data_IF_332235114658
#
_entry.id   IF_332235114658
#
_cell.length_a   1.000
_cell.length_b   1.000
_cell.length_c   1.000
_cell.angle_alpha   90.00
_cell.angle_beta   90.00
_cell.angle_gamma   90.00
#
_symmetry.space_group_name_H-M   'P 1'
#
loop_
_entity.id
_entity.type
_entity.pdbx_description
1 polymer ?
#
# COMPACT_ATOMS: atom_id res chain seq x y z
N UNK A 1 -28.30 -0.75 -7.75
CA UNK A 1 -28.06 -1.76 -6.70
C UNK A 1 -26.62 -2.20 -7.93
N UNK A 2 -27.37 -2.95 -8.92
CA UNK A 2 -26.53 -4.46 -9.78
C UNK A 2 -25.28 -3.42 -10.07
N UNK A 3 -25.23 -2.50 -11.05
CA UNK A 3 -24.41 -1.69 -11.74
C UNK A 3 -23.18 -1.77 -10.51
N UNK A 4 -23.62 -0.84 -9.44
CA UNK A 4 -23.06 -0.08 -8.88
C UNK A 4 -22.03 -1.35 -7.63
N UNK A 5 -22.57 -2.80 -7.83
CA UNK A 5 -22.24 -3.85 -6.83
C UNK A 5 -20.98 -4.38 -8.27
N UNK A 6 -21.10 -4.45 -9.13
CA UNK A 6 -20.51 -4.65 -10.59
C UNK A 6 -19.48 -3.85 -10.44
N UNK A 7 -19.25 -2.61 -10.44
CA UNK A 7 -18.31 -1.27 -10.09
C UNK A 7 -17.44 -1.51 -8.99
N UNK A 8 -17.99 -1.89 -8.09
CA UNK A 8 -17.16 -2.41 -7.01
C UNK A 8 -16.50 -3.51 -7.13
N UNK A 9 -16.52 -4.29 -7.98
CA UNK A 9 -15.94 -5.74 -8.05
C UNK A 9 -15.37 -5.75 -9.24
N UNK A 10 -14.99 -4.63 -9.89
CA UNK A 10 -14.54 -4.69 -11.10
C UNK A 10 -13.96 -3.14 -11.60
N UNK A 11 -13.08 -2.62 -10.41
CA UNK A 11 -12.92 -1.24 -10.38
C UNK A 11 -11.94 -0.98 -11.35
N UNK A 12 -11.03 -1.62 -12.52
CA UNK A 12 -10.51 -0.96 -13.24
C UNK A 12 -11.13 -1.65 -14.64
N UNK A 13 -12.74 -2.01 -14.86
CA UNK A 13 -13.18 -2.02 -16.20
C UNK A 13 -13.41 -1.26 -17.04
N UNK A 14 -12.88 -1.91 -18.56
CA UNK A 14 -12.31 -1.11 -19.27
C UNK A 14 -11.20 -0.12 -19.73
N UNK A 15 -10.39 0.02 -18.49
CA UNK A 15 -9.07 0.43 -18.65
C UNK A 15 -7.90 -0.80 -19.14
N UNK A 16 -7.47 -0.21 -19.76
CA UNK A 16 -5.89 -0.53 -20.65
C UNK A 16 -4.71 -0.26 -19.73
N UNK A 17 -4.47 -1.52 -19.44
CA UNK A 17 -2.97 -1.41 -18.51
C UNK A 17 -1.55 -2.22 -19.62
N UNK A 18 -0.84 -1.79 -19.66
CA UNK A 18 0.54 -1.99 -20.48
C UNK A 18 1.52 -2.11 -19.37
N UNK A 19 1.89 -3.76 -18.88
CA UNK A 19 2.78 -3.83 -18.44
C UNK A 19 4.52 -4.15 -18.77
N UNK A 20 5.25 -3.73 -18.17
CA UNK A 20 6.88 -3.82 -19.17
C UNK A 20 7.55 -4.37 -18.22
N UNK A 21 7.66 -5.54 -18.24
CA UNK A 21 8.16 -6.81 -17.65
C UNK A 21 9.51 -6.62 -18.01
N UNK A 22 10.60 -5.82 -17.15
CA UNK A 22 12.06 -6.26 -16.72
C UNK A 22 12.87 -7.32 -15.83
N UNK A 23 14.00 -7.47 -16.01
CA UNK A 23 14.80 -9.02 -16.12
C UNK A 23 15.12 -8.42 -14.72
N UNK A 24 14.87 -9.04 -13.35
CA UNK A 24 15.03 -9.26 -12.41
C UNK A 24 14.46 -10.75 -11.52
N UNK A 25 14.56 -10.65 -10.14
CA UNK A 25 14.15 -12.13 -9.79
C UNK A 25 12.15 -11.48 -8.93
N UNK A 26 12.25 -10.09 -8.70
CA UNK A 26 11.09 -10.43 -8.49
C UNK A 26 10.02 -10.23 -9.53
N UNK A 27 10.66 -10.65 -10.69
CA UNK A 27 9.25 -10.99 -11.78
C UNK A 27 8.63 -11.71 -11.41
N UNK A 28 8.41 -12.71 -10.88
CA UNK A 28 7.38 -13.76 -10.04
C UNK A 28 6.55 -13.18 -9.64
N UNK A 29 6.68 -12.15 -8.39
CA UNK A 29 5.69 -11.26 -8.06
C UNK A 29 4.67 -10.62 -9.34
N UNK A 30 5.60 -10.32 -10.09
CA UNK A 30 4.41 -9.29 -11.39
C UNK A 30 3.62 -10.15 -11.66
N UNK A 31 3.79 -11.68 -11.94
CA UNK A 31 2.39 -12.96 -12.38
C UNK A 31 1.55 -12.42 -11.30
N UNK A 32 1.24 -12.20 -10.33
CA UNK A 32 0.22 -12.05 -8.92
C UNK A 32 -0.15 -10.65 -9.38
N UNK A 33 0.57 -9.17 -9.88
CA UNK A 33 0.02 -8.32 -9.85
C UNK A 33 -0.75 -8.60 -11.17
N UNK A 34 -0.06 -9.09 -12.49
CA UNK A 34 -1.12 -9.00 -13.60
C UNK A 34 -1.88 -9.56 -13.42
N UNK A 35 -2.70 -10.90 -12.77
CA UNK A 35 -3.55 -11.95 -11.97
C UNK A 35 -4.70 -10.73 -11.55
N UNK A 36 -4.33 -10.06 -10.74
CA UNK A 36 -5.12 -8.85 -9.51
C UNK A 36 -5.69 -7.82 -10.33
N UNK A 37 -4.86 -6.99 -11.66
CA UNK A 37 -5.16 -5.88 -12.37
C UNK A 37 -6.40 -7.24 -13.82
N UNK A 38 -6.25 -8.12 -13.85
CA UNK A 38 -7.15 -8.72 -14.91
C UNK A 38 -8.51 -9.09 -14.15
N UNK A 39 -8.01 -9.81 -12.51
CA UNK A 39 -9.64 -9.80 -11.69
C UNK A 39 -9.98 -8.06 -11.08
N UNK A 40 -9.26 -7.39 -10.88
CA UNK A 40 -10.25 -5.78 -11.15
C UNK A 40 -10.76 -5.43 -12.36
N UNK A 41 -10.55 -6.22 -13.24
CA UNK A 41 -11.70 -6.15 -14.47
C UNK A 41 -10.60 -5.17 -16.09
N UNK A 42 -9.33 -5.06 -15.97
CA UNK A 42 -8.42 -4.30 -16.35
C UNK A 42 -8.03 -5.43 -17.68
N UNK A 43 -7.82 -4.43 -18.97
CA UNK A 43 -7.58 -5.33 -20.23
C UNK A 43 -5.95 -5.34 -19.97
N UNK A 44 -4.98 -6.08 -19.92
CA UNK A 44 -3.73 -6.22 -19.26
C UNK A 44 -2.93 -6.15 -20.57
N UNK A 45 -2.48 -5.64 -21.28
CA UNK A 45 -1.18 -6.30 -22.13
C UNK A 45 -0.05 -6.46 -21.59
N UNK A 46 0.76 -7.63 -21.96
CA UNK A 46 2.44 -7.48 -21.66
C UNK A 46 3.78 -7.55 -22.54
N UNK A 47 4.61 -6.28 -22.28
CA UNK A 47 5.76 -6.52 -22.87
C UNK A 47 7.11 -7.03 -22.13
N UNK A 48 8.01 -7.88 -22.56
CA UNK A 48 8.85 -8.43 -21.68
C UNK A 48 10.31 -7.83 -22.52
N UNK A 49 11.57 -7.49 -22.06
CA UNK A 49 12.77 -7.35 -22.48
C UNK A 49 13.24 -8.99 -21.90
N UNK A 50 14.45 -8.99 -23.26
CA UNK A 50 15.15 -10.22 -23.40
C UNK A 50 14.95 -11.11 -21.67
N UNK A 51 15.96 -9.89 -20.97
CA UNK A 51 16.05 -10.35 -19.48
C UNK A 51 15.16 -11.27 -19.08
N UNK A 52 14.17 -10.74 -19.08
CA UNK A 52 12.63 -11.16 -17.96
C UNK A 52 12.08 -12.29 -18.62
N UNK A 53 12.52 -12.96 -19.78
CA UNK A 53 11.96 -14.14 -20.48
C UNK A 53 13.40 -15.30 -19.55
N UNK A 54 14.94 -14.65 -19.04
CA UNK A 54 15.12 -15.65 -18.60
C UNK A 54 14.62 -16.29 -17.30
N UNK A 55 13.98 -15.49 -16.17
CA UNK A 55 12.98 -15.15 -15.09
C UNK A 55 11.91 -16.21 -14.88
N UNK A 56 10.91 -15.33 -15.47
CA UNK A 56 9.45 -16.44 -16.23
C UNK A 56 9.17 -16.04 -17.86
N UNK A 57 9.01 -17.00 -18.20
CA UNK A 57 8.77 -17.34 -19.52
C UNK A 57 7.53 -16.45 -20.14
N UNK A 58 7.57 -16.09 -21.42
CA UNK A 58 6.62 -15.84 -21.99
C UNK A 58 5.12 -16.14 -21.90
N UNK A 59 4.99 -17.77 -21.78
CA UNK A 59 3.38 -18.41 -21.63
C UNK A 59 3.18 -18.10 -20.50
N UNK A 60 3.40 -17.74 -19.43
CA UNK A 60 2.98 -17.50 -18.02
C UNK A 60 2.54 -16.08 -18.02
N UNK A 61 2.88 -15.07 -18.71
CA UNK A 61 2.43 -13.97 -18.82
C UNK A 61 0.90 -13.78 -19.36
N UNK A 62 0.92 -14.99 -20.93
CA UNK A 62 -0.02 -14.91 -21.41
C UNK A 62 -1.47 -15.52 -20.95
N UNK A 63 -1.15 -16.86 -20.37
CA UNK A 63 -1.81 -17.26 -19.89
C UNK A 63 -2.92 -16.97 -18.73
N UNK A 64 -1.50 -15.78 -17.97
CA UNK A 64 -2.40 -14.74 -17.08
C UNK A 64 -3.34 -13.78 -17.36
N UNK A 65 -3.01 -12.93 -18.43
CA UNK A 65 -3.58 -11.99 -19.01
C UNK A 65 -4.87 -11.60 -20.13
N UNK A 66 -4.45 -13.14 -20.71
CA UNK A 66 -5.04 -13.97 -21.84
C UNK A 66 -4.68 -13.10 -23.84
N UNK A 67 -3.61 -12.59 -23.34
CA UNK A 67 -3.35 -12.11 -24.79
C UNK A 67 -1.99 -12.15 -25.06
N UNK A 68 -1.39 -12.02 -26.32
CA UNK A 68 0.14 -12.94 -26.52
C UNK A 68 1.14 -11.82 -26.11
N UNK A 69 1.93 -12.13 -25.35
CA UNK A 69 3.17 -11.36 -25.06
C UNK A 69 4.35 -10.85 -26.13
N UNK A 70 4.03 -9.12 -26.33
CA UNK A 70 5.62 -8.69 -26.52
C UNK A 70 6.47 -8.61 -26.69
N UNK A 71 7.33 -9.31 -27.19
CA UNK A 71 8.99 -10.00 -27.13
C UNK A 71 9.94 -9.18 -27.76
N UNK A 72 9.60 -8.67 -29.22
CA UNK A 72 10.39 -8.50 -29.88
C UNK A 72 9.51 -6.56 -30.16
N UNK A 73 9.64 -5.55 -31.16
CA UNK A 73 9.13 -4.37 -32.25
C UNK A 73 9.01 -5.11 -33.46
N UNK A 74 9.59 -6.50 -34.20
CA UNK A 74 9.65 -6.45 -34.85
C UNK A 74 8.50 -7.66 -35.90
N UNK A 75 7.26 -7.83 -34.66
CA UNK A 75 6.25 -8.61 -34.74
C UNK A 75 4.95 -8.09 -34.90
N UNK A 76 4.55 -7.69 -36.05
CA UNK A 76 3.28 -7.30 -36.32
C UNK A 76 2.28 -7.34 -35.71
N UNK A 77 1.24 -7.06 -35.06
CA UNK A 77 0.04 -7.28 -34.91
C UNK A 77 -0.64 -8.06 -35.79
N UNK A 78 -2.10 -8.48 -35.52
CA UNK A 78 -2.69 -9.13 -36.93
C UNK A 78 -3.10 -7.66 -37.91
N UNK A 79 -3.29 -6.82 -37.42
CA UNK A 79 -3.81 -5.37 -38.25
C UNK A 79 -2.36 -4.73 -38.50
N UNK A 80 -1.36 -5.45 -38.45
CA UNK A 80 0.33 -4.96 -39.25
C UNK A 80 0.33 -3.60 -38.43
N UNK A 81 -0.01 -3.44 -37.24
CA UNK A 81 0.54 -2.51 -36.29
C UNK A 81 1.79 -2.63 -35.59
N UNK A 82 2.79 -1.36 -35.54
CA UNK A 82 3.89 -2.26 -34.66
C UNK A 82 3.82 -2.13 -33.02
N UNK A 83 4.06 -3.13 -32.53
CA UNK A 83 4.06 -3.56 -31.11
C UNK A 83 3.82 -2.50 -29.91
N UNK A 84 5.09 -1.61 -30.29
CA UNK A 84 5.26 0.07 -29.32
C UNK A 84 4.34 0.97 -29.79
N UNK A 85 3.72 0.56 -30.76
CA UNK A 85 2.44 1.69 -30.86
C UNK A 85 0.86 1.35 -30.25
N UNK A 86 0.91 0.26 -30.55
CA UNK A 86 -0.30 -0.48 -29.78
C UNK A 86 -0.12 -0.53 -28.55
N UNK A 87 0.91 -1.00 -28.19
CA UNK A 87 0.68 -1.20 -26.72
C UNK A 87 1.00 0.51 -25.58
N UNK A 88 1.73 1.29 -26.21
CA UNK A 88 1.80 2.56 -26.10
C UNK A 88 0.32 3.14 -25.64
N UNK A 89 -1.00 2.77 -26.63
CA UNK A 89 -1.78 2.94 -26.13
C UNK A 89 -2.63 2.49 -25.12
N UNK A 90 -2.68 2.92 -24.08
CA UNK A 90 -2.83 2.17 -23.17
C UNK A 90 -3.48 3.48 -21.59
N UNK A 91 -4.01 3.45 -20.74
CA UNK A 91 -4.20 4.19 -19.82
C UNK A 91 -3.50 4.52 -18.78
N UNK A 92 -2.62 3.57 -18.86
CA UNK A 92 -1.77 3.29 -17.36
C UNK A 92 -0.30 2.29 -18.12
N UNK A 93 0.83 2.59 -18.11
CA UNK A 93 1.36 1.80 -18.01
C UNK A 93 2.90 1.66 -16.98
N UNK A 94 2.64 0.22 -16.90
CA UNK A 94 3.55 0.03 -15.20
C UNK A 94 4.68 -0.61 -15.66
N UNK A 95 6.07 -0.16 -14.95
CA UNK A 95 7.11 -0.99 -15.64
C UNK A 95 7.82 -1.84 -14.22
N UNK A 96 7.78 -3.51 -14.21
CA UNK A 96 7.63 -4.62 -13.04
C UNK A 96 8.28 -5.31 -13.72
N UNK A 97 9.27 -5.76 -12.86
CA UNK A 97 10.01 -4.88 -11.41
C UNK A 97 10.77 -3.87 -12.63
N UNK A 98 10.85 -2.94 -11.83
CA UNK A 98 12.12 -1.54 -12.86
C UNK A 98 13.53 -1.88 -11.89
N UNK A 99 14.24 -2.42 -12.92
CA UNK A 99 15.57 -2.90 -12.84
C UNK A 99 16.52 -1.46 -12.76
N UNK A 100 17.61 -0.88 -12.39
CA UNK A 100 18.29 0.01 -12.16
C UNK A 100 18.85 0.14 -13.79
N UNK A 101 18.76 -0.67 -14.51
CA UNK A 101 19.06 -0.70 -15.96
C UNK A 101 17.46 0.15 -17.24
N UNK A 102 16.63 -0.41 -16.44
CA UNK A 102 15.11 0.58 -17.30
C UNK A 102 15.26 1.59 -16.53
N UNK A 103 15.51 1.77 -15.21
CA UNK A 103 15.68 3.18 -14.91
C UNK A 103 15.98 4.24 -15.27
N UNK A 104 17.60 3.91 -15.75
CA UNK A 104 18.24 4.59 -16.36
C UNK A 104 18.55 5.00 -17.62
N UNK A 105 17.57 4.23 -18.45
CA UNK A 105 17.26 4.32 -19.99
C UNK A 105 16.49 4.86 -20.11
N UNK A 106 15.45 5.05 -18.92
CA UNK A 106 14.63 5.87 -19.11
C UNK A 106 14.37 7.02 -18.88
N UNK A 107 15.37 7.58 -18.07
CA UNK A 107 15.78 8.54 -17.75
C UNK A 107 16.29 9.27 -18.52
N UNK A 108 17.16 8.43 -19.48
CA UNK A 108 18.25 9.23 -20.38
C UNK A 108 17.52 9.45 -21.87
N UNK A 109 16.29 8.66 -22.20
CA UNK A 109 15.45 8.47 -23.18
C UNK A 109 16.23 7.31 -24.56
N UNK A 110 16.99 6.40 -23.66
CA UNK A 110 17.21 5.03 -24.63
C UNK A 110 16.56 4.02 -24.84
N UNK A 111 15.91 4.01 -26.08
CA UNK A 111 15.02 3.00 -26.86
C UNK A 111 15.81 2.25 -27.65
N UNK A 112 16.56 1.24 -27.06
CA UNK A 112 17.42 0.27 -28.18
C UNK A 112 16.64 -1.08 -27.61
N UNK A 113 15.39 -1.57 -26.99
CA UNK A 113 14.66 -2.43 -26.87
C UNK A 113 13.39 -2.42 -26.85
N UNK A 114 12.08 -3.28 -27.18
CA UNK A 114 10.88 -2.56 -26.71
C UNK A 114 10.15 -2.52 -26.00
N UNK A 115 10.72 -3.12 -25.27
CA UNK A 115 10.24 -2.23 -23.35
C UNK A 115 10.67 -0.76 -23.19
N UNK A 116 12.28 0.01 -23.64
CA UNK A 116 12.76 1.39 -23.51
C UNK A 116 11.71 1.76 -24.65
N UNK A 117 11.50 1.08 -25.33
CA UNK A 117 11.14 2.22 -26.63
C UNK A 117 9.26 2.32 -26.22
N UNK A 118 8.63 1.51 -26.01
CA UNK A 118 7.57 1.87 -25.14
C UNK A 118 7.58 2.76 -24.31
N UNK A 119 8.47 2.97 -23.30
CA UNK A 119 8.78 3.86 -22.11
C UNK A 119 8.83 5.50 -23.33
N UNK A 120 9.44 5.74 -24.34
CA UNK A 120 9.76 6.75 -25.13
C UNK A 120 7.96 7.01 -25.51
N UNK A 121 7.53 5.44 -26.12
CA UNK A 121 6.42 6.48 -26.91
C UNK A 121 4.80 6.51 -26.24
N UNK A 122 4.97 6.26 -24.90
CA UNK A 122 4.01 6.21 -24.01
C UNK A 122 3.14 7.68 -24.40
N UNK A 123 1.86 7.61 -24.28
CA UNK A 123 1.59 8.61 -24.02
C UNK A 123 0.44 8.68 -22.66
N UNK A 124 0.54 7.98 -22.01
CA UNK A 124 -0.51 7.43 -20.58
C UNK A 124 1.19 8.01 -19.53
N UNK A 125 0.19 8.37 -18.17
CA UNK A 125 0.86 8.00 -16.80
C UNK A 125 1.81 6.76 -17.29
N UNK A 126 2.81 6.99 -16.09
CA UNK A 126 3.83 5.64 -15.94
C UNK A 126 4.51 5.14 -14.60
N UNK A 127 4.56 4.20 -14.34
CA UNK A 127 4.31 3.13 -12.98
C UNK A 127 5.80 2.70 -12.57
N UNK A 128 6.80 3.38 -12.21
CA UNK A 128 8.17 2.14 -11.42
C UNK A 128 7.45 1.55 -10.34
N UNK A 129 8.16 0.24 -10.41
CA UNK A 129 8.18 -0.90 -9.38
C UNK A 129 9.26 -1.01 -9.22
N UNK A 130 10.51 -0.55 -8.37
CA UNK A 130 11.83 -0.68 -8.22
C UNK A 130 11.75 -2.30 -7.52
N UNK A 131 13.05 -2.28 -8.31
CA UNK A 131 13.26 -3.77 -7.68
C UNK A 131 14.93 -4.03 -8.22
N UNK A 132 15.43 -3.99 -6.91
CA UNK A 132 16.78 -4.67 -7.00
C UNK A 132 17.76 -4.49 -5.67
N UNK A 133 19.42 -4.96 -5.73
CA UNK A 133 20.00 -4.51 -4.25
C UNK A 133 19.73 -3.48 -3.74
N UNK A 134 20.05 -3.38 -2.26
CA UNK A 134 20.20 -2.32 -1.55
C UNK A 134 21.37 -0.91 -2.22
N UNK A 135 22.44 -2.03 -2.21
CA UNK A 135 23.77 -1.13 -2.53
C UNK A 135 23.16 -0.48 -4.21
N UNK A 136 22.85 -1.46 -4.99
CA UNK A 136 22.35 -0.82 -6.06
C UNK A 136 21.11 0.19 -6.33
N UNK A 137 19.96 0.17 -5.11
CA UNK A 137 19.30 1.13 -5.04
C UNK A 137 19.28 2.89 -4.40
N UNK A 138 20.59 2.51 -3.13
CA UNK A 138 21.29 3.59 -2.66
C UNK A 138 22.34 4.16 -3.37
N UNK A 139 22.86 4.18 -4.47
CA UNK A 139 23.78 4.49 -5.29
C UNK A 139 23.44 5.93 -6.12
N UNK A 140 24.38 6.76 -6.29
CA UNK A 140 24.02 7.78 -5.99
C UNK A 140 23.28 8.40 -7.62
N UNK A 141 24.01 7.36 -8.78
CA UNK A 141 23.15 7.02 -10.35
C UNK A 141 21.76 6.92 -10.32
N UNK A 142 21.47 5.80 -9.26
CA UNK A 142 19.99 5.07 -9.63
C UNK A 142 19.21 6.78 -9.13
N UNK A 143 19.43 7.29 -7.80
CA UNK A 143 18.62 8.39 -6.82
C UNK A 143 19.00 9.30 -8.33
N UNK A 144 19.55 9.93 -8.99
CA UNK A 144 19.33 10.96 -9.78
C UNK A 144 18.56 10.60 -10.87
N UNK A 145 18.67 9.53 -11.47
CA UNK A 145 17.57 8.39 -12.56
C UNK A 145 16.12 8.73 -11.91
N UNK A 146 16.02 8.45 -10.31
CA UNK A 146 15.14 7.98 -10.19
C UNK A 146 14.37 9.67 -9.81
N UNK A 147 15.15 10.32 -9.46
CA UNK A 147 15.03 12.10 -9.40
C UNK A 147 14.46 12.82 -10.32
N UNK A 148 15.49 12.50 -11.94
CA UNK A 148 14.90 13.12 -13.27
C UNK A 148 13.70 12.27 -13.36
N UNK A 149 13.08 11.12 -13.13
CA UNK A 149 11.57 10.47 -13.38
C UNK A 149 10.79 11.10 -12.70
N UNK A 150 10.89 11.44 -11.63
CA UNK A 150 9.42 12.32 -10.97
C UNK A 150 9.70 13.25 -11.27
N UNK A 151 10.58 14.20 -11.56
CA UNK A 151 10.59 15.51 -11.97
C UNK A 151 9.73 15.71 -13.43
N UNK A 152 9.87 14.49 -14.20
CA UNK A 152 9.19 14.26 -15.42
C UNK A 152 7.92 13.64 -15.61
N UNK A 153 7.53 13.45 -13.92
CA UNK A 153 5.84 13.47 -13.75
C UNK A 153 5.87 11.72 -13.83
N UNK A 154 6.98 10.69 -13.68
CA UNK A 154 6.62 9.37 -13.45
C UNK A 154 6.66 9.05 -12.23
N UNK A 155 5.65 8.31 -11.32
CA UNK A 155 5.69 7.60 -9.92
C UNK A 155 5.94 6.73 -9.62
N UNK A 156 6.24 6.04 -8.98
CA UNK A 156 6.75 5.03 -7.94
C UNK A 156 6.27 4.66 -7.13
N UNK A 157 5.77 3.03 -6.95
CA UNK A 157 5.08 2.22 -5.92
C UNK A 157 6.31 1.27 -4.93
N UNK A 158 7.11 2.07 -3.81
CA UNK A 158 8.40 1.26 -3.58
C UNK A 158 9.95 1.86 -3.54
N UNK A 159 10.57 1.26 -3.41
CA UNK A 159 10.67 -0.32 -3.01
C UNK A 159 10.23 -0.36 -1.59
N UNK A 160 10.21 -1.44 -1.16
CA UNK A 160 10.23 -1.50 -0.09
C UNK A 160 11.40 -2.18 0.58
N UNK A 161 11.61 -1.89 2.09
CA UNK A 161 12.46 -2.19 2.94
C UNK A 161 12.50 -3.49 3.56
N UNK A 162 13.58 -4.44 3.71
CA UNK A 162 13.31 -5.83 3.95
C UNK A 162 14.69 -6.44 3.98
N UNK A 163 14.28 -8.04 4.23
CA UNK A 163 15.52 -8.60 3.60
C UNK A 163 15.11 -9.13 1.89
N UNK A 164 16.85 -9.50 1.52
CA UNK A 164 16.62 -9.55 -0.20
C UNK A 164 17.66 -10.48 -0.34
N UNK A 165 16.51 -11.31 -1.40
CA UNK A 165 17.50 -13.14 -1.75
C UNK A 165 18.91 -12.86 -1.77
N UNK A 166 19.65 -11.83 -1.84
CA UNK A 166 21.16 -12.10 -1.25
C UNK A 166 22.05 -11.84 -0.28
N UNK A 167 21.00 -12.18 0.84
CA UNK A 167 21.16 -11.83 2.09
C UNK A 167 21.25 -10.35 2.53
N UNK A 168 20.93 -9.22 1.90
CA UNK A 168 21.43 -7.73 2.24
C UNK A 168 19.94 -7.39 3.09
N UNK A 169 20.13 -6.82 4.11
CA UNK A 169 18.85 -6.02 4.75
C UNK A 169 18.35 -4.46 4.29
N UNK A 170 17.73 -4.11 3.86
CA UNK A 170 17.30 -2.84 3.51
C UNK A 170 16.64 -2.23 2.59
N UNK A 171 16.20 -0.91 2.08
CA UNK A 171 15.53 -0.68 0.93
C UNK A 171 15.93 -1.41 -0.85
N UNK A 172 14.79 -1.59 -1.61
CA UNK A 172 15.29 -2.75 -3.32
C UNK A 172 14.40 -3.47 -3.11
N UNK A 173 13.54 -4.04 -1.97
CA UNK A 173 12.22 -5.25 -2.47
C UNK A 173 11.21 -4.64 -3.41
N UNK A 174 11.12 -5.00 -4.19
CA UNK A 174 9.39 -4.82 -4.71
C UNK A 174 8.39 -4.90 -3.73
N UNK A 175 7.61 -3.95 -3.91
CA UNK A 175 6.11 -3.98 -3.25
C UNK A 175 5.23 -4.88 -3.59
N UNK A 176 5.15 -5.40 -2.18
CA UNK A 176 4.06 -6.66 -2.96
C UNK A 176 2.61 -6.60 -3.21
N UNK A 177 2.30 -7.56 -4.80
CA UNK A 177 2.06 -7.65 -5.63
C UNK A 177 0.43 -6.74 -4.76
N UNK A 178 -0.43 -7.00 -3.78
CA UNK A 178 -1.70 -6.58 -3.25
C UNK A 178 -1.35 -5.29 -3.08
N UNK A 179 -0.74 -4.68 -1.90
CA UNK A 179 -0.21 -3.58 -1.79
C UNK A 179 0.03 -2.37 -2.94
N UNK A 180 0.45 -3.08 -3.91
CA UNK A 180 0.79 -2.49 -5.64
C UNK A 180 -0.24 -2.03 -6.27
N UNK A 181 -1.48 -3.53 -6.22
CA UNK A 181 -2.44 -3.19 -6.66
C UNK A 181 -3.32 -2.33 -5.83
N UNK A 182 -3.62 -2.07 -4.52
CA UNK A 182 -3.90 -1.19 -3.82
C UNK A 182 -3.98 0.21 -4.20
N UNK A 183 -2.75 0.31 -4.36
CA UNK A 183 -2.00 1.82 -4.93
C UNK A 183 -2.32 2.11 -6.22
N UNK A 184 -2.70 1.12 -7.13
CA UNK A 184 -2.89 1.33 -8.56
C UNK A 184 -4.08 1.49 -9.24
N UNK A 185 -4.31 0.78 -8.11
CA UNK A 185 -6.15 1.41 -8.07
C UNK A 185 -7.01 2.87 -7.75
N UNK A 186 -5.84 3.39 -6.92
CA UNK A 186 -5.87 4.81 -7.04
C UNK A 186 -5.57 5.68 -7.99
N UNK A 187 -4.93 5.52 -8.76
CA UNK A 187 -4.81 5.88 -9.91
C UNK A 187 -5.90 6.67 -11.28
N UNK A 188 -7.03 5.37 -11.00
CA UNK A 188 -8.25 5.89 -11.65
C UNK A 188 -9.67 6.82 -11.06
N UNK A 189 -8.71 6.58 -9.71
CA UNK A 189 -10.27 7.45 -8.45
C UNK A 189 -10.11 8.90 -8.87
N UNK A 190 -11.79 9.27 -9.00
CA UNK A 190 -11.58 10.98 -9.13
C UNK A 190 -10.95 11.45 -7.89
N UNK A 191 -10.27 12.23 -8.01
CA UNK A 191 -9.15 13.40 -7.33
C UNK A 191 -9.84 14.34 -6.32
N UNK A 192 -11.05 14.05 -6.09
CA UNK A 192 -12.26 15.18 -5.87
C UNK A 192 -11.44 15.81 -4.10
N UNK A 193 -10.58 14.80 -3.53
CA UNK A 193 -10.06 15.60 -2.09
C UNK A 193 -8.49 15.95 -2.32
N UNK A 194 -7.74 16.19 -3.83
CA UNK A 194 -7.05 16.86 -4.05
C UNK A 194 -6.70 17.99 -3.34
N UNK A 195 -5.30 18.09 -2.38
CA UNK A 195 -4.85 18.89 -1.91
C UNK A 195 -5.32 19.16 -0.15
N UNK A 196 -6.13 18.29 0.62
CA UNK A 196 -6.98 18.28 1.40
C UNK A 196 -5.98 17.12 2.55
N UNK A 197 -6.38 17.59 3.46
CA UNK A 197 -5.46 16.61 4.41
C UNK A 197 -6.75 16.11 5.48
N UNK A 198 -6.70 14.74 5.93
CA UNK A 198 -7.59 13.91 6.09
C UNK A 198 -7.28 12.94 7.56
N UNK A 199 -7.98 13.25 8.52
CA UNK A 199 -6.94 12.61 9.64
C UNK A 199 -8.04 11.49 10.21
N UNK A 200 -7.54 10.20 10.00
CA UNK A 200 -8.93 8.90 10.17
C UNK A 200 -8.26 8.47 11.74
N UNK A 201 -9.49 7.94 12.50
CA UNK A 201 -9.24 7.08 13.35
C UNK A 201 -9.57 5.59 12.95
N UNK A 202 -8.77 4.42 13.41
CA UNK A 202 -9.52 2.99 13.01
C UNK A 202 -8.77 2.29 14.08
N UNK A 203 -10.07 0.86 13.67
CA UNK A 203 -9.58 0.09 14.97
C UNK A 203 -10.31 0.12 16.30
N UNK A 204 -9.71 -0.94 17.41
CA UNK A 204 -10.28 -0.78 19.03
C UNK A 204 -8.76 -0.24 19.47
N UNK A 205 -9.44 0.59 20.69
CA UNK A 205 -8.63 0.70 22.00
C UNK A 205 -8.77 -0.74 22.79
N UNK A 206 -7.53 -0.46 23.45
CA UNK A 206 -7.35 -1.75 23.98
C UNK A 206 -7.09 -1.35 25.74
N UNK A 207 -7.80 -1.37 26.62
CA UNK A 207 -7.56 -0.66 28.05
C UNK A 207 -7.34 -1.88 29.19
N UNK A 208 -5.46 -1.72 29.39
CA UNK A 208 -5.22 -2.83 30.25
C UNK A 208 -5.51 -2.55 31.77
N UNK A 209 -6.11 -3.99 32.40
CA UNK A 209 -6.24 -4.14 33.65
C UNK A 209 -4.89 -4.76 34.41
N UNK A 210 -4.49 -5.38 33.90
CA UNK A 210 -2.86 -6.20 34.44
C UNK A 210 -2.13 -6.37 33.05
N UNK A 211 -0.72 -6.22 32.83
CA UNK A 211 0.09 -7.30 31.96
C UNK A 211 -0.17 -8.15 31.27
N UNK A 212 -1.45 -8.79 31.43
CA UNK A 212 -1.64 -9.96 30.44
C UNK A 212 -3.33 -9.64 30.23
N UNK A 213 -4.47 -8.87 31.02
CA UNK A 213 -5.34 -8.66 30.36
C UNK A 213 -6.14 -7.31 30.18
N UNK A 214 -6.49 -7.40 29.52
CA UNK A 214 -7.40 -6.18 29.60
C UNK A 214 -8.88 -5.68 28.96
N UNK A 215 -9.60 -4.90 28.18
CA UNK A 215 -10.97 -4.63 28.05
C UNK A 215 -10.48 -4.18 26.23
N UNK A 216 -11.05 -4.32 25.23
CA UNK A 216 -11.01 -3.94 24.00
C UNK A 216 -12.51 -4.41 23.26
N UNK A 217 -12.73 -3.42 21.88
CA UNK A 217 -13.81 -3.30 21.46
C UNK A 217 -13.41 -4.73 20.67
N UNK A 218 -14.62 -5.21 19.74
CA UNK A 218 -14.17 -6.64 18.84
C UNK A 218 -13.73 -5.93 17.05
N UNK A 219 -13.49 -4.62 17.40
CA UNK A 219 -14.02 -4.01 16.02
C UNK A 219 -12.33 -4.43 15.39
N UNK A 220 -12.13 -4.89 13.75
CA UNK A 220 -11.05 -5.39 12.91
C UNK A 220 -11.00 -4.62 12.34
N UNK A 221 -10.92 -2.71 12.63
CA UNK A 221 -10.89 -1.80 12.22
C UNK A 221 -11.05 -1.65 10.31
N UNK A 222 -11.45 -2.39 9.70
CA UNK A 222 -11.48 -2.69 8.37
C UNK A 222 -12.25 -1.12 7.79
N UNK A 223 -13.33 -0.98 8.52
CA UNK A 223 -14.17 0.42 7.92
C UNK A 223 -13.26 1.53 7.89
N UNK A 224 -12.14 1.59 9.38
CA UNK A 224 -11.45 2.84 9.20
C UNK A 224 -10.43 3.08 8.38
N UNK A 225 -9.44 1.99 7.50
CA UNK A 225 -8.85 1.67 7.08
C UNK A 225 -8.77 1.64 5.12
N UNK A 226 -10.29 1.22 5.27
CA UNK A 226 -11.15 1.29 3.76
C UNK A 226 -11.18 2.91 3.63
N UNK A 227 -11.93 3.67 4.62
CA UNK A 227 -12.16 4.77 4.13
C UNK A 227 -10.88 5.94 4.26
N UNK A 228 -10.06 5.54 5.37
CA UNK A 228 -8.62 5.78 4.92
C UNK A 228 -7.98 5.70 3.49
N UNK A 229 -8.07 4.57 2.89
CA UNK A 229 -7.73 4.09 1.56
C UNK A 229 -8.30 4.91 0.56
N UNK A 230 -9.64 5.13 0.67
CA UNK A 230 -10.47 5.99 -0.75
C UNK A 230 -10.86 7.25 -0.33
N UNK A 231 -10.25 7.65 0.87
CA UNK A 231 -9.38 9.54 1.08
C UNK A 231 -8.24 9.54 0.07
N UNK A 232 -7.40 8.76 0.10
CA UNK A 232 -5.64 8.96 -0.30
C UNK A 232 -5.96 8.68 -1.88
N UNK A 233 -7.31 7.69 -2.37
CA UNK A 233 -7.29 7.63 -3.79
C UNK A 233 -7.79 8.47 -4.30
N UNK A 234 -8.74 9.12 -3.62
CA UNK A 234 -9.42 10.54 -3.68
C UNK A 234 -8.62 11.64 -3.86
N UNK A 235 -7.61 11.92 -3.30
CA UNK A 235 -6.31 12.50 -3.64
C UNK A 235 -6.05 13.38 -2.33
N UNK A 236 -6.53 13.20 -1.26
CA UNK A 236 -6.17 13.45 0.13
C UNK A 236 -4.77 13.12 0.54
N UNK A 237 -3.75 13.85 1.46
CA UNK A 237 -2.83 13.63 2.26
C UNK A 237 -3.67 12.89 2.93
N UNK A 238 -3.38 12.08 3.50
CA UNK A 238 -3.80 10.79 4.33
C UNK A 238 -2.83 10.75 5.66
N UNK A 239 -3.36 11.19 6.91
CA UNK A 239 -2.90 10.25 8.29
C UNK A 239 -4.12 8.74 9.17
N UNK A 240 -3.32 8.12 9.43
CA UNK A 240 -4.52 7.38 10.33
C UNK A 240 -3.67 7.05 11.46
N UNK A 241 -4.64 6.96 12.21
CA UNK A 241 -4.42 6.66 13.94
C UNK A 241 -4.93 5.13 14.00
N UNK A 242 -4.20 4.51 14.33
CA UNK A 242 -5.27 2.89 14.52
C UNK A 242 -4.74 2.44 15.78
N UNK A 243 -5.51 1.98 16.35
CA UNK A 243 -5.58 1.19 17.65
C UNK A 243 -5.08 -0.14 17.25
N UNK A 244 -5.04 -1.55 18.23
CA UNK A 244 -4.12 -2.79 17.96
C UNK A 244 -5.41 -2.98 16.58
N UNK A 245 -4.58 -3.72 15.59
CA UNK A 245 -5.40 -4.87 14.50
C UNK A 245 -4.53 -5.47 13.74
N UNK A 246 -4.66 -6.31 12.69
CA UNK A 246 -3.84 -7.51 12.15
C UNK A 246 -4.13 -7.03 10.96
N UNK A 247 -4.58 -5.63 11.01
CA UNK A 247 -4.41 -5.40 9.05
C UNK A 247 -2.62 -4.10 8.85
N UNK A 248 -2.41 -4.68 7.74
CA UNK A 248 -1.37 -3.92 7.02
C UNK A 248 -1.49 -2.68 7.06
N UNK A 249 -0.80 -1.81 7.36
CA UNK A 249 -1.13 -0.46 6.75
C UNK A 249 -0.89 0.07 5.43
N UNK A 250 -2.09 1.09 5.08
CA UNK A 250 -2.27 1.25 3.62
C UNK A 250 -0.64 1.71 3.42
N UNK A 251 -0.76 1.67 1.93
CA UNK A 251 0.68 1.76 1.57
C UNK A 251 -0.18 3.56 1.38
N UNK A 252 1.18 4.22 1.64
CA UNK A 252 1.32 5.88 1.05
C UNK A 252 0.19 6.10 2.04
N UNK A 253 0.24 5.99 3.25
CA UNK A 253 -0.90 6.44 3.88
C UNK A 253 -0.25 6.69 5.70
N UNK A 254 0.42 7.62 6.11
CA UNK A 254 1.34 7.83 7.68
C UNK A 254 0.34 7.29 8.81
N UNK A 255 1.02 6.06 8.99
CA UNK A 255 -0.33 5.18 9.94
C UNK A 255 0.86 5.31 11.59
N UNK A 256 0.08 5.59 12.47
CA UNK A 256 0.23 5.91 13.87
C UNK A 256 -0.40 4.71 14.32
N UNK A 257 0.33 3.98 15.31
CA UNK A 257 -0.19 2.91 15.95
C UNK A 257 -0.35 3.16 17.69
N UNK A 258 -1.32 3.34 17.68
CA UNK A 258 -2.07 3.66 19.37
C UNK A 258 -2.52 2.12 20.16
N UNK A 259 -2.70 2.33 21.60
CA UNK A 259 -2.77 1.15 22.33
C UNK A 259 -4.29 1.39 22.88
N UNK A 260 -4.32 2.70 24.09
CA UNK A 260 -5.71 2.88 24.63
C UNK A 260 -6.13 3.81 23.89
N UNK A 261 -7.29 4.27 24.89
CA UNK A 261 -8.24 5.76 24.19
C UNK A 261 -7.52 6.79 24.73
N UNK A 262 -7.06 6.91 25.84
CA UNK A 262 -5.59 7.76 25.98
C UNK A 262 -4.44 8.27 25.10
N UNK A 263 -3.99 7.34 24.21
CA UNK A 263 -3.10 7.67 23.68
C UNK A 263 -3.81 7.67 22.32
N UNK A 264 -4.84 7.13 21.44
CA UNK A 264 -5.95 7.86 20.87
C UNK A 264 -5.84 9.01 20.77
N UNK A 265 -6.27 9.93 21.94
CA UNK A 265 -6.99 10.81 22.36
C UNK A 265 -5.42 11.71 21.81
N UNK A 266 -4.71 11.27 22.74
CA UNK A 266 -3.25 12.69 22.54
C UNK A 266 -2.60 12.47 21.08
N UNK A 267 -2.65 11.59 20.68
CA UNK A 267 -1.91 11.64 19.18
C UNK A 267 -3.37 12.31 17.73
N UNK A 268 -4.61 12.57 18.16
CA UNK A 268 -5.57 12.79 17.43
C UNK A 268 -5.16 14.32 18.22
N UNK A 269 -5.42 15.18 19.19
CA UNK A 269 -5.01 16.19 19.81
C UNK A 269 -3.64 16.88 19.06
N UNK A 270 -2.12 16.11 18.80
CA UNK A 270 -1.11 16.38 18.55
C UNK A 270 -1.15 16.60 17.12
N UNK A 271 -2.22 16.19 16.63
CA UNK A 271 -2.16 16.53 14.74
C UNK A 271 -3.57 17.64 15.07
N UNK A 272 -4.04 17.82 15.24
CA UNK A 272 -5.18 19.10 15.52
C UNK A 272 -4.52 20.64 16.29
N UNK A 273 -3.79 20.44 17.65
CA UNK A 273 -3.27 21.46 18.16
C UNK A 273 -2.11 21.75 17.69
N UNK A 274 -1.21 21.12 16.84
CA UNK A 274 -0.15 21.43 15.50
C UNK A 274 -0.67 22.60 14.80
N UNK A 275 -2.42 22.99 14.83
CA UNK A 275 -2.83 24.25 14.09
C UNK A 275 -2.88 25.64 14.97
N UNK A 276 -2.83 25.53 16.28
CA UNK A 276 -2.62 27.03 17.02
C UNK A 276 -1.58 27.43 17.79
N UNK A 277 -0.36 27.00 17.33
CA UNK A 277 0.95 27.50 17.26
C UNK A 277 1.42 28.02 15.79
N UNK A 278 1.41 29.55 16.70
CA UNK A 278 2.59 30.63 15.60
C UNK A 278 3.51 29.80 14.88
N UNK A 279 4.37 28.98 15.93
CA UNK A 279 5.70 28.62 15.07
C UNK A 279 5.38 27.04 14.38
N UNK A 280 3.94 26.71 13.66
CA UNK A 280 4.05 25.79 13.22
C UNK A 280 2.77 26.19 11.84
N UNK A 281 3.01 27.04 11.42
CA UNK A 281 2.54 27.74 9.86
C UNK A 281 3.18 26.77 8.77
N UNK A 282 4.33 26.25 9.19
CA UNK A 282 4.75 25.14 8.06
C UNK A 282 4.25 23.53 8.30
N UNK A 283 3.26 23.29 9.29
CA UNK A 283 2.24 21.99 9.21
C UNK A 283 0.91 22.68 8.89
N UNK A 284 0.52 21.39 8.10
CA UNK A 284 -0.78 21.34 7.47
C UNK A 284 -2.00 21.40 8.38
N UNK A 285 -2.88 22.18 8.30
CA UNK A 285 -4.24 22.06 8.92
C UNK A 285 -4.79 20.88 8.19
N UNK A 286 -5.48 19.72 9.45
CA UNK A 286 -6.49 18.94 8.85
C UNK A 286 -7.42 19.54 8.64
N UNK A 287 -7.71 19.41 7.32
CA UNK A 287 -9.37 19.48 6.94
C UNK A 287 -10.32 19.07 7.16
N UNK A 288 -10.44 17.36 7.27
CA UNK A 288 -11.23 16.87 7.90
C UNK A 288 -11.04 15.63 8.78
N UNK A 289 -11.75 15.62 9.72
CA UNK A 289 -11.29 14.42 10.69
C UNK A 289 -12.52 13.23 10.57
N UNK A 290 -12.62 11.68 10.39
CA UNK A 290 -13.13 10.86 10.64
C UNK A 290 -12.96 9.80 11.73
N UNK A 291 -13.62 10.00 12.92
CA UNK A 291 -13.71 9.36 13.94
C UNK A 291 -14.29 7.88 13.58
N UNK A 292 -13.85 6.64 13.21
CA UNK A 292 -14.37 5.34 12.92
C UNK A 292 -13.44 4.29 14.08
N UNK A 293 -12.72 5.06 14.92
CA UNK A 293 -12.41 3.69 15.86
C UNK A 293 -13.49 4.16 16.73
N UNK A 294 -13.14 2.40 17.15
CA UNK A 294 -14.10 1.77 18.69
C UNK A 294 -13.60 1.74 19.65
N UNK A 295 -13.60 2.97 20.29
CA UNK A 295 -12.79 3.10 21.49
C UNK A 295 -13.81 2.61 22.49
N UNK A 296 -13.15 2.06 23.59
CA UNK A 296 -13.62 1.52 24.89
C UNK A 296 -14.51 2.52 25.68
N UNK A 297 -15.46 2.43 25.81
CA UNK A 297 -16.36 3.31 26.83
C UNK A 297 -15.70 3.01 28.40
N UNK A 298 -15.57 1.98 28.99
CA UNK A 298 -15.06 1.64 30.40
C UNK A 298 -13.40 1.42 30.58
N UNK A 299 -12.67 1.73 30.98
CA UNK A 299 -11.15 1.16 31.54
C UNK A 299 -11.22 0.88 33.02
N UNK A 300 -10.36 0.85 33.36
CA UNK A 300 -10.02 0.30 35.20
C UNK A 300 -9.66 1.89 35.90
N UNK A 301 -9.79 2.02 36.92
CA UNK A 301 -9.25 3.02 37.12
C UNK A 301 -7.76 3.19 37.45
N UNK A 302 -7.12 2.07 37.64
CA UNK A 302 -5.90 1.82 38.14
C UNK A 302 -5.53 0.62 37.12
N UNK A 303 -4.74 0.43 36.35
CA UNK A 303 -4.00 -0.66 35.67
C UNK A 303 -2.85 -0.98 36.40
N UNK A 304 -3.04 -2.46 36.85
CA UNK A 304 -1.53 -3.34 37.85
C UNK A 304 -0.58 -3.21 36.83
N UNK A 305 0.83 -3.38 37.61
CA UNK A 305 1.42 -3.08 36.78
C UNK A 305 2.26 -4.82 36.77
N UNK A 306 1.54 -5.57 37.75
CA UNK A 306 2.21 -7.25 38.18
C UNK A 306 0.80 -8.11 37.75
N UNK A 307 0.33 -9.15 37.02
CA UNK A 307 -0.77 -9.72 36.80
C UNK A 307 -1.21 -10.08 38.18
N UNK A 308 -2.61 -9.59 38.12
CA UNK A 308 -3.61 -9.91 39.34
C UNK A 308 -3.57 -11.24 39.22
N UNK A 309 -2.87 -11.76 40.57
CA UNK A 309 -3.67 -13.35 40.97
C UNK A 309 -5.15 -13.72 42.33
N UNK A 310 -5.30 -14.65 41.89
CA UNK A 310 -6.49 -15.31 42.52
C UNK A 310 -5.81 -15.64 44.20
N UNK A 311 -6.31 -14.73 45.23
CA UNK A 311 -6.11 -14.53 46.65
C UNK A 311 -6.72 -15.97 46.80
N UNK A 312 -5.80 -17.41 47.25
CA UNK A 312 -5.80 -18.26 47.75
C UNK A 312 -6.56 -18.27 49.07
N UNK A 313 -7.89 -18.44 49.47
CA UNK A 313 -8.67 -18.57 50.75
C UNK A 313 -8.01 -18.82 51.54
N UNK A 314 -7.70 -18.68 52.92
CA UNK A 314 -6.93 -19.32 53.84
C UNK A 314 -7.93 -20.75 54.31
N UNK A 315 -7.05 -21.42 54.70
CA UNK A 315 -7.89 -22.82 54.99
C UNK A 315 -8.41 -23.24 55.83
N UNK A 316 -9.77 -22.50 55.83
CA UNK A 316 -11.05 -22.55 56.91
C UNK A 316 -12.01 -22.60 55.90
N UNK A 317 -12.90 -23.92 56.45
CA UNK A 317 -14.09 -24.69 56.23
C UNK A 317 -15.00 -23.61 55.89
N UNK A 318 -15.65 -22.54 54.98
CA UNK A 318 -16.25 -21.80 54.71
C UNK A 318 -16.91 -22.28 52.83
N UNK A 319 -17.86 -22.09 52.63
CA UNK A 319 -18.24 -22.87 51.00
C UNK A 319 -18.01 -21.77 50.38
N UNK A 320 -17.29 -21.84 49.40
CA UNK A 320 -16.90 -21.11 48.35
C UNK A 320 -17.96 -20.03 47.31
N UNK A 321 -18.24 -19.21 48.16
CA UNK A 321 -19.01 -17.86 47.52
C UNK A 321 -17.93 -17.37 46.36
N UNK A 322 -18.52 -17.14 45.11
CA UNK A 322 -17.33 -16.44 43.98
C UNK A 322 -17.29 -15.08 44.40
N UNK A 323 -15.87 -15.08 45.08
CA UNK A 323 -14.83 -13.73 44.82
C UNK A 323 -15.64 -13.21 43.93
N UNK A 324 -16.42 -11.46 44.26
CA UNK A 324 -17.07 -10.76 43.07
C UNK A 324 -15.39 -10.17 42.84
N UNK A 325 -15.73 -9.76 41.50
CA UNK A 325 -14.56 -8.91 40.53
C UNK A 325 -14.48 -7.53 41.63
N UNK A 326 -14.91 -7.09 42.64
CA UNK A 326 -15.08 -6.37 43.12
C UNK A 326 -14.10 -5.23 43.92
N UNK A 327 -12.77 -5.65 42.99
CA UNK A 327 -11.82 -4.69 43.18
C UNK A 327 -11.06 -3.78 42.30
N UNK A 328 -11.96 -4.11 40.97
CA UNK A 328 -12.00 -3.26 39.85
C UNK A 328 -12.94 -2.10 39.55
N UNK A 329 -12.41 -0.82 39.95
CA UNK A 329 -13.11 0.43 40.56
C UNK A 329 -12.98 0.88 38.51
N UNK A 330 -14.50 1.31 37.89
CA UNK A 330 -14.84 0.82 36.22
C UNK A 330 -14.99 2.93 36.94
N UNK A 331 -14.52 3.76 36.11
CA UNK A 331 -14.55 5.11 35.71
C UNK A 331 -15.06 5.46 34.42
#
# INVERSE_FOLDING_TARGET
>A
ARAMNEALEKPLAGKKITVAATGGIALYKVCSLVRGLVRAGAEVRVAMTENATRFVGAVTFEALSGHPVALTEWTPGPDGAMPHIELAKCDLMIVAPATANILAKAAHGIADDLVSTLIEARRADIVFLPAMNVHMWTNAATQRNVAQLKAAGAHFIGPDAGFQACGDLGSGRMTEPEAALDALLGFFAPKVLKGRRVLVTAGPTFEAIDPVRGITNRSSGRQGYAIARAARDAGAEVELIAGPTSLADPFGIRTTHVVSADDMLRAVFERLEALQSPEAADRPAVDLFIGVAAVCDWRPKSASSVKIKKVKPAADNERCAPTPFASIAWT
#
